data_IF_313525046613
#
_entry.id   IF_313525046613
#
_cell.length_a   1.000
_cell.length_b   1.000
_cell.length_c   1.000
_cell.angle_alpha   90.00
_cell.angle_beta   90.00
_cell.angle_gamma   90.00
#
_symmetry.space_group_name_H-M   'P 1'
#
loop_
_entity.id
_entity.type
_entity.pdbx_description
1 polymer ?
#
# COMPACT_ATOMS: atom_id res chain seq x y z
N UNK A 1 45.25 -21.57 -58.95
CA UNK A 1 45.52 -20.90 -59.55
C UNK A 1 45.94 -19.35 -58.67
N UNK A 2 47.34 -19.43 -58.90
CA UNK A 2 47.59 -18.43 -58.27
C UNK A 2 47.21 -16.91 -58.26
N UNK A 3 47.30 -15.94 -57.83
CA UNK A 3 46.78 -14.56 -57.52
C UNK A 3 47.04 -14.29 -58.88
N UNK A 4 48.80 -13.96 -59.38
CA UNK A 4 49.14 -13.90 -60.15
C UNK A 4 48.27 -14.42 -62.32
N UNK A 5 48.26 -15.26 -61.84
CA UNK A 5 47.36 -16.01 -62.88
C UNK A 5 45.88 -15.81 -62.89
N UNK A 6 45.39 -15.66 -62.14
CA UNK A 6 44.03 -14.95 -61.72
C UNK A 6 43.73 -13.17 -62.67
N UNK A 7 44.72 -12.56 -61.93
CA UNK A 7 45.05 -10.96 -62.08
C UNK A 7 45.60 -11.13 -64.17
N UNK A 8 46.16 -12.18 -64.57
CA UNK A 8 46.53 -12.43 -66.17
C UNK A 8 45.15 -12.60 -66.95
N UNK A 9 44.68 -13.49 -66.20
CA UNK A 9 43.39 -14.09 -67.25
C UNK A 9 42.47 -13.06 -66.96
N UNK A 10 42.31 -12.15 -65.93
CA UNK A 10 41.70 -10.32 -65.78
C UNK A 10 41.79 -9.98 -67.03
N UNK A 11 42.82 -9.69 -67.50
CA UNK A 11 43.79 -8.52 -68.31
C UNK A 11 43.06 -9.25 -69.76
N UNK A 12 43.45 -10.43 -69.63
CA UNK A 12 43.19 -11.42 -71.03
C UNK A 12 41.66 -10.83 -71.57
N UNK A 13 40.82 -11.35 -69.94
CA UNK A 13 39.48 -11.43 -70.64
C UNK A 13 38.61 -9.79 -70.34
N UNK A 14 39.48 -8.65 -70.14
CA UNK A 14 39.28 -7.61 -70.40
C UNK A 14 38.39 -6.89 -69.35
N UNK A 15 38.69 -7.63 -68.24
CA UNK A 15 38.10 -7.65 -67.29
C UNK A 15 36.45 -7.94 -66.56
N UNK A 16 35.96 -8.52 -67.86
CA UNK A 16 34.88 -9.37 -68.29
C UNK A 16 34.95 -10.47 -67.68
N UNK A 17 33.88 -10.53 -66.27
CA UNK A 17 33.41 -11.67 -65.43
C UNK A 17 33.07 -12.96 -66.05
N UNK A 18 32.10 -12.84 -67.18
CA UNK A 18 31.75 -13.66 -67.53
C UNK A 18 32.48 -14.71 -68.49
N UNK A 19 33.25 -13.91 -69.42
CA UNK A 19 34.20 -14.27 -70.07
C UNK A 19 35.40 -14.74 -69.46
N UNK A 20 35.58 -14.37 -68.54
CA UNK A 20 36.57 -15.43 -67.14
C UNK A 20 35.79 -16.67 -66.51
N UNK A 21 34.78 -16.95 -66.54
CA UNK A 21 33.64 -17.74 -65.99
C UNK A 21 33.93 -18.71 -67.05
N UNK A 22 33.78 -18.76 -68.14
CA UNK A 22 33.68 -19.42 -69.64
C UNK A 22 35.13 -20.00 -69.76
N UNK A 23 36.49 -19.17 -69.45
CA UNK A 23 37.47 -20.26 -69.42
C UNK A 23 38.02 -21.13 -68.37
N UNK A 24 37.28 -20.87 -67.15
CA UNK A 24 37.88 -21.20 -65.69
C UNK A 24 36.66 -21.13 -65.19
N UNK A 25 35.61 -21.95 -64.77
CA UNK A 25 34.32 -21.68 -63.96
C UNK A 25 34.48 -22.42 -62.42
N UNK A 26 35.25 -23.16 -62.36
CA UNK A 26 35.98 -23.35 -60.98
C UNK A 26 36.86 -22.43 -60.34
N UNK A 27 37.62 -22.70 -60.76
CA UNK A 27 38.78 -21.26 -60.96
C UNK A 27 38.29 -19.85 -60.36
N UNK A 28 37.72 -19.46 -61.14
CA UNK A 28 36.72 -18.24 -61.34
C UNK A 28 36.12 -17.89 -59.93
N UNK A 29 35.08 -19.22 -59.63
CA UNK A 29 34.13 -19.45 -58.45
C UNK A 29 34.91 -19.25 -57.30
N UNK A 30 36.25 -20.10 -57.51
CA UNK A 30 36.98 -19.93 -56.08
C UNK A 30 37.58 -18.90 -55.69
N UNK A 31 38.21 -18.06 -56.95
CA UNK A 31 38.87 -16.62 -56.54
C UNK A 31 37.97 -15.77 -56.19
N UNK A 32 36.39 -15.71 -56.41
CA UNK A 32 35.73 -15.07 -55.97
C UNK A 32 34.67 -15.62 -54.84
N UNK A 33 34.84 -16.65 -54.56
CA UNK A 33 34.65 -17.15 -52.98
C UNK A 33 35.79 -16.48 -52.07
N UNK A 34 37.08 -16.40 -52.20
CA UNK A 34 38.00 -16.29 -51.54
C UNK A 34 37.80 -14.50 -51.29
N UNK A 35 37.68 -13.77 -52.04
CA UNK A 35 37.46 -12.63 -52.37
C UNK A 35 36.30 -11.63 -51.40
N UNK A 36 35.10 -12.73 -51.85
CA UNK A 36 34.51 -12.40 -50.74
C UNK A 36 34.35 -12.99 -49.24
N UNK A 37 35.36 -13.69 -48.90
CA UNK A 37 35.59 -14.25 -47.37
C UNK A 37 36.33 -12.99 -47.05
N UNK A 38 37.29 -12.45 -47.95
CA UNK A 38 38.21 -11.48 -47.55
C UNK A 38 37.44 -10.20 -47.32
N UNK A 39 36.03 -9.66 -48.05
CA UNK A 39 35.52 -9.08 -47.87
C UNK A 39 35.03 -9.26 -46.09
N UNK A 40 34.26 -10.15 -46.33
CA UNK A 40 33.68 -10.64 -44.92
C UNK A 40 34.66 -10.60 -43.64
N UNK A 41 35.92 -10.66 -43.38
CA UNK A 41 36.45 -10.65 -42.65
C UNK A 41 36.75 -9.56 -42.04
N UNK A 42 37.34 -8.63 -43.32
CA UNK A 42 37.65 -7.21 -43.20
C UNK A 42 35.96 -6.39 -42.50
N UNK A 43 34.85 -6.44 -42.97
CA UNK A 43 33.82 -5.78 -42.94
C UNK A 43 33.02 -6.42 -40.73
N UNK A 44 33.74 -7.59 -41.03
CA UNK A 44 33.87 -8.47 -39.46
C UNK A 44 34.78 -7.37 -38.62
N UNK A 45 35.82 -7.22 -38.71
CA UNK A 45 37.13 -6.70 -38.21
C UNK A 45 36.25 -4.93 -37.98
N UNK A 46 36.19 -4.37 -39.00
CA UNK A 46 35.52 -3.09 -38.43
C UNK A 46 34.42 -3.03 -37.38
N UNK A 47 33.35 -3.99 -37.98
CA UNK A 47 32.20 -3.69 -37.58
C UNK A 47 32.40 -3.65 -35.91
N UNK A 48 33.47 -4.89 -35.54
CA UNK A 48 34.24 -4.95 -33.80
C UNK A 48 35.23 -4.18 -33.71
N UNK A 49 35.46 -3.19 -34.51
CA UNK A 49 36.18 -2.19 -34.08
C UNK A 49 35.44 -0.79 -33.32
N UNK A 50 34.39 -0.73 -34.61
CA UNK A 50 33.45 0.52 -33.91
C UNK A 50 32.52 0.08 -32.78
N UNK A 51 32.22 -1.62 -32.87
CA UNK A 51 31.58 -1.62 -31.28
C UNK A 51 32.50 -1.48 -30.18
N UNK A 52 33.80 -1.67 -30.30
CA UNK A 52 34.29 -1.60 -28.91
C UNK A 52 34.87 0.31 -28.96
N UNK A 53 34.76 0.75 -29.86
CA UNK A 53 35.10 2.32 -29.85
C UNK A 53 33.59 2.72 -29.02
N UNK A 54 32.86 2.26 -29.51
CA UNK A 54 31.07 2.71 -28.59
C UNK A 54 31.04 2.58 -27.28
N UNK A 55 31.75 1.16 -26.99
CA UNK A 55 31.84 0.84 -25.96
C UNK A 55 32.73 1.85 -24.60
N UNK A 56 33.60 2.03 -25.60
CA UNK A 56 34.72 2.99 -25.19
C UNK A 56 34.37 4.71 -24.72
N UNK A 57 33.44 5.23 -25.25
CA UNK A 57 32.54 6.57 -25.22
C UNK A 57 31.61 6.58 -24.33
N UNK A 58 30.86 5.39 -24.40
CA UNK A 58 29.74 5.10 -23.40
C UNK A 58 30.66 4.79 -21.93
N UNK A 59 31.47 4.06 -21.37
CA UNK A 59 32.44 4.30 -20.42
C UNK A 59 32.73 5.73 -19.96
N UNK A 60 33.22 6.58 -21.03
CA UNK A 60 33.26 7.90 -20.56
C UNK A 60 32.20 8.69 -20.38
N UNK A 61 31.38 8.51 -20.85
CA UNK A 61 30.38 9.72 -21.38
C UNK A 61 29.35 8.72 -20.03
N UNK A 62 28.94 7.85 -19.29
CA UNK A 62 28.47 7.54 -17.88
C UNK A 62 28.45 8.88 -16.91
N UNK A 63 30.00 8.85 -17.03
CA UNK A 63 30.72 10.18 -15.96
C UNK A 63 30.11 11.16 -15.98
N UNK A 64 29.22 11.80 -17.26
CA UNK A 64 28.59 12.84 -17.52
C UNK A 64 27.30 12.55 -17.01
N UNK A 65 26.66 11.61 -16.95
CA UNK A 65 25.11 11.54 -16.59
C UNK A 65 24.96 12.61 -15.83
N UNK A 66 23.82 13.24 -15.86
CA UNK A 66 22.89 14.43 -14.79
C UNK A 66 21.55 13.46 -14.42
N UNK A 67 21.22 12.70 -15.00
CA UNK A 67 19.78 12.10 -14.00
C UNK A 67 20.72 11.14 -13.45
N UNK A 68 19.58 10.09 -12.87
CA UNK A 68 19.29 8.56 -12.46
C UNK A 68 19.27 8.06 -13.39
N UNK A 69 18.13 8.49 -14.16
CA UNK A 69 17.68 7.34 -15.38
C UNK A 69 18.12 7.48 -16.30
N UNK A 70 19.52 8.57 -16.51
CA UNK A 70 20.43 8.80 -17.83
C UNK A 70 21.46 8.15 -17.43
N UNK A 71 21.62 7.73 -16.11
CA UNK A 71 22.56 7.30 -15.83
C UNK A 71 22.36 5.73 -15.71
N UNK A 72 21.42 5.07 -15.53
CA UNK A 72 21.14 3.72 -15.30
C UNK A 72 21.08 2.86 -16.78
N UNK A 73 20.15 4.31 -17.67
CA UNK A 73 20.35 3.45 -19.26
C UNK A 73 21.93 3.67 -20.21
N UNK A 74 22.89 4.08 -19.29
CA UNK A 74 23.67 3.92 -20.14
C UNK A 74 24.70 3.26 -18.99
N UNK A 75 24.14 2.77 -17.85
CA UNK A 75 25.21 1.69 -17.05
C UNK A 75 24.46 0.42 -17.85
N UNK A 76 23.04 0.10 -17.67
CA UNK A 76 22.38 -0.90 -18.32
C UNK A 76 23.00 -1.23 -19.77
N UNK A 77 23.32 -0.08 -20.62
CA UNK A 77 23.79 -0.41 -21.99
C UNK A 77 25.25 -1.06 -21.80
N UNK A 78 26.30 -0.49 -21.06
CA UNK A 78 27.51 -0.55 -20.55
C UNK A 78 27.51 -2.74 -20.36
N UNK A 79 26.28 -3.08 -19.36
CA UNK A 79 26.00 -3.93 -19.31
C UNK A 79 26.41 -4.80 -20.50
N UNK A 80 25.17 -5.08 -20.99
CA UNK A 80 24.48 -5.64 -22.73
C UNK A 80 25.58 -5.85 -23.28
N UNK A 81 26.69 -4.91 -23.36
CA UNK A 81 27.98 -4.75 -24.60
C UNK A 81 29.18 -5.34 -23.82
N UNK A 82 29.23 -5.11 -22.39
CA UNK A 82 30.56 -5.08 -22.09
C UNK A 82 31.32 -6.51 -22.39
N UNK A 83 30.94 -7.71 -22.06
CA UNK A 83 31.06 -9.31 -21.84
C UNK A 83 31.78 -9.31 -23.28
N UNK A 84 30.98 -8.78 -24.68
CA UNK A 84 31.34 -9.09 -25.91
C UNK A 84 32.50 -7.90 -26.61
N UNK A 85 33.36 -7.04 -25.63
CA UNK A 85 34.11 -5.92 -25.99
C UNK A 85 35.69 -6.03 -26.20
N UNK A 86 35.98 -7.11 -25.34
CA UNK A 86 37.64 -7.52 -25.06
C UNK A 86 38.46 -6.77 -24.19
N UNK A 87 39.06 -7.05 -23.96
CA UNK A 87 40.36 -6.74 -23.12
C UNK A 87 40.85 -5.09 -22.67
N UNK A 88 40.59 -4.80 -23.71
CA UNK A 88 40.98 -2.90 -24.13
C UNK A 88 39.84 -2.10 -23.35
N UNK A 89 38.33 -2.68 -23.64
CA UNK A 89 37.22 -2.32 -22.72
C UNK A 89 37.45 -2.63 -21.24
N UNK A 90 37.60 -3.64 -20.79
CA UNK A 90 37.93 -3.69 -19.29
C UNK A 90 38.92 -2.86 -18.63
N UNK A 91 40.02 -3.11 -19.51
CA UNK A 91 41.53 -1.88 -18.92
C UNK A 91 40.55 -0.60 -18.47
N UNK A 92 39.63 -0.14 -19.40
CA UNK A 92 39.36 1.10 -19.06
C UNK A 92 38.11 1.69 -18.21
N UNK A 93 37.53 0.27 -17.93
CA UNK A 93 36.20 0.27 -17.09
C UNK A 93 37.18 0.32 -15.91
N UNK A 94 38.14 -0.45 -15.71
CA UNK A 94 38.65 -0.09 -14.38
C UNK A 94 39.29 0.83 -14.09
N UNK A 95 40.15 1.63 -15.06
CA UNK A 95 40.42 2.77 -14.69
C UNK A 95 39.36 4.14 -14.37
N UNK A 96 38.29 3.92 -15.11
CA UNK A 96 36.64 4.78 -14.69
C UNK A 96 35.74 3.89 -13.69
N UNK A 97 36.50 3.03 -12.73
CA UNK A 97 35.19 2.12 -12.01
C UNK A 97 34.96 2.77 -10.58
N UNK A 98 36.08 4.32 -10.38
CA UNK A 98 35.49 4.80 -9.06
C UNK A 98 34.86 5.83 -9.45
N UNK A 99 35.00 6.09 -10.61
CA UNK A 99 34.36 7.83 -10.92
C UNK A 99 32.59 7.26 -10.85
N UNK A 100 32.28 5.83 -12.33
CA UNK A 100 31.19 5.35 -12.17
C UNK A 100 30.61 5.30 -10.93
N UNK A 101 31.57 4.64 -9.70
CA UNK A 101 30.86 4.09 -8.66
C UNK A 101 30.37 5.82 -7.92
N UNK A 102 31.24 6.68 -7.50
CA UNK A 102 30.62 7.81 -7.01
C UNK A 102 29.25 8.69 -7.41
N UNK A 103 29.24 8.33 -8.70
CA UNK A 103 28.19 9.23 -9.59
C UNK A 103 27.10 8.42 -8.76
N UNK A 104 26.58 7.07 -8.02
CA UNK A 104 26.14 6.59 -7.55
C UNK A 104 25.56 7.19 -6.14
N UNK A 105 26.26 8.30 -5.82
CA UNK A 105 25.93 8.81 -4.43
C UNK A 105 25.83 10.31 -4.58
N UNK A 106 26.16 10.58 -5.95
CA UNK A 106 25.45 12.03 -6.30
C UNK A 106 24.45 12.31 -6.75
N UNK A 107 24.12 10.98 -7.73
CA UNK A 107 22.78 11.33 -8.18
C UNK A 107 21.66 10.47 -7.19
N UNK A 108 21.79 9.96 -5.91
CA UNK A 108 20.63 9.58 -5.19
C UNK A 108 20.68 10.90 -4.54
N UNK A 109 19.29 11.33 -4.87
CA UNK A 109 19.45 12.90 -4.93
C UNK A 109 18.14 12.45 -3.14
N UNK A 110 18.57 13.33 -2.16
CA UNK A 110 17.49 13.41 -0.77
C UNK A 110 16.45 13.65 -0.83
N UNK A 111 15.79 13.42 -1.55
CA UNK A 111 14.49 14.50 -1.91
C UNK A 111 13.51 13.20 -1.99
N UNK A 112 14.49 11.94 -3.20
CA UNK A 112 13.17 11.09 -3.12
C UNK A 112 12.90 10.18 -1.97
N UNK A 113 11.70 9.22 -1.93
CA UNK A 113 10.73 8.63 -1.04
C UNK A 113 11.84 7.04 -0.65
N UNK A 114 11.79 7.05 0.33
CA UNK A 114 12.75 5.90 0.83
C UNK A 114 12.56 4.72 -0.04
N UNK A 115 10.71 4.40 -0.55
CA UNK A 115 10.55 3.26 -1.75
C UNK A 115 11.59 3.38 -3.04
N UNK A 116 11.72 4.84 -3.79
CA UNK A 116 12.16 4.82 -4.90
C UNK A 116 13.42 4.95 -4.56
N UNK A 117 14.00 5.35 -2.89
CA UNK A 117 15.58 4.72 -2.74
C UNK A 117 16.16 3.06 -2.82
N UNK A 118 15.15 2.45 -1.95
CA UNK A 118 15.08 0.81 -2.20
C UNK A 118 14.85 0.39 -3.61
N UNK A 119 14.15 0.97 -4.52
CA UNK A 119 14.18 0.51 -5.85
C UNK A 119 15.47 0.70 -6.12
N UNK A 120 15.86 1.92 -6.21
CA UNK A 120 17.17 2.01 -7.11
C UNK A 120 18.62 2.00 -6.94
N UNK A 121 18.62 1.55 -5.44
CA UNK A 121 19.60 0.67 -4.15
C UNK A 121 19.96 -0.61 -5.07
N UNK A 122 18.68 -1.55 -5.11
CA UNK A 122 18.79 -2.42 -5.93
C UNK A 122 18.81 -2.96 -6.94
N UNK A 123 18.25 -1.90 -7.30
CA UNK A 123 18.90 -2.38 -9.02
C UNK A 123 20.25 -1.98 -9.60
N UNK A 124 20.69 -0.67 -9.13
CA UNK A 124 22.22 -0.73 -9.03
C UNK A 124 23.30 -1.80 -8.54
N UNK A 125 22.67 -2.51 -7.55
CA UNK A 125 23.43 -3.28 -6.62
C UNK A 125 23.53 -4.63 -7.62
N UNK A 126 22.24 -4.65 -8.16
CA UNK A 126 22.63 -6.28 -9.44
C UNK A 126 23.21 -5.62 -10.76
N UNK A 127 23.23 -4.16 -11.18
CA UNK A 127 23.90 -4.29 -12.28
C UNK A 127 25.43 -4.05 -12.24
N UNK A 128 25.91 -3.99 -10.81
CA UNK A 128 27.15 -4.02 -10.70
C UNK A 128 27.90 -5.73 -10.27
N UNK A 129 26.76 -6.31 -9.75
CA UNK A 129 26.97 -7.42 -9.75
C UNK A 129 26.97 -8.37 -10.84
N UNK A 130 26.39 -7.87 -11.83
CA UNK A 130 26.57 -8.06 -13.67
C UNK A 130 27.85 -7.69 -14.13
N UNK A 131 28.20 -6.69 -13.82
CA UNK A 131 29.60 -6.24 -14.19
C UNK A 131 30.53 -6.74 -13.39
N UNK A 132 30.79 -7.21 -11.88
CA UNK A 132 31.48 -8.26 -12.00
C UNK A 132 31.78 -9.72 -12.49
N UNK A 133 30.54 -10.11 -12.64
CA UNK A 133 30.21 -11.33 -13.02
C UNK A 133 30.72 -11.46 -14.84
N UNK A 134 30.47 -10.39 -15.75
CA UNK A 134 31.02 -10.03 -16.87
C UNK A 134 32.91 -9.89 -16.91
N UNK A 135 32.95 -9.40 -16.23
CA UNK A 135 34.34 -9.06 -15.73
C UNK A 135 35.33 -10.57 -15.36
N UNK A 136 34.48 -11.15 -14.83
CA UNK A 136 35.55 -12.61 -14.67
C UNK A 136 35.94 -13.31 -16.10
N UNK A 137 35.20 -12.87 -17.57
CA UNK A 137 35.71 -13.00 -18.62
C UNK A 137 37.03 -12.61 -18.80
N UNK A 138 37.47 -11.79 -18.58
CA UNK A 138 38.81 -11.40 -19.12
C UNK A 138 39.63 -11.54 -17.37
N UNK A 139 39.68 -11.85 -16.79
CA UNK A 139 41.19 -12.62 -15.78
C UNK A 139 41.34 -11.26 -15.04
N UNK A 140 40.29 -10.15 -14.73
CA UNK A 140 40.71 -8.89 -14.40
C UNK A 140 40.07 -9.18 -12.42
N UNK A 141 40.90 -9.88 -11.73
CA UNK A 141 40.43 -10.26 -10.69
C UNK A 141 39.84 -8.68 -9.52
N UNK A 142 40.95 -7.60 -9.47
CA UNK A 142 40.74 -6.41 -9.30
C UNK A 142 38.70 -5.67 -9.57
N UNK A 143 38.92 -5.84 -10.85
CA UNK A 143 37.58 -5.04 -11.96
C UNK A 143 36.61 -6.13 -11.11
N UNK A 144 36.56 -7.18 -11.06
CA UNK A 144 35.52 -8.48 -10.57
C UNK A 144 35.25 -8.01 -9.02
N UNK A 145 36.44 -8.24 -8.14
CA UNK A 145 36.25 -8.01 -6.43
C UNK A 145 35.92 -6.59 -6.21
N UNK A 146 36.09 -5.68 -7.27
CA UNK A 146 36.29 -4.04 -6.91
C UNK A 146 33.86 -4.02 -7.70
N UNK A 147 33.41 -4.56 -8.17
CA UNK A 147 32.16 -4.47 -8.28
C UNK A 147 31.43 -5.22 -7.41
N UNK A 148 32.06 -6.57 -7.03
CA UNK A 148 31.15 -7.21 -6.17
C UNK A 148 30.74 -7.00 -5.01
N UNK A 149 32.33 -6.11 -4.52
CA UNK A 149 32.28 -5.47 -3.58
C UNK A 149 31.48 -4.26 -2.86
N UNK A 150 31.30 -3.33 -4.19
CA UNK A 150 30.30 -1.99 -4.68
C UNK A 150 28.61 -2.59 -4.51
N UNK A 151 28.71 -3.81 -4.98
CA UNK A 151 27.10 -3.84 -5.08
C UNK A 151 26.81 -4.40 -3.82
N UNK A 152 27.43 -4.72 -2.44
CA UNK A 152 27.13 -5.21 -1.36
C UNK A 152 26.72 -4.15 -0.83
N UNK A 153 28.00 -3.20 -0.55
CA UNK A 153 27.93 -1.79 0.02
C UNK A 153 27.12 -1.06 -0.58
N UNK A 154 26.43 -1.13 -1.77
CA UNK A 154 24.49 -0.53 -1.84
C UNK A 154 23.96 -0.81 -1.22
N UNK A 155 23.70 -2.05 -0.60
CA UNK A 155 23.15 -2.24 -0.31
C UNK A 155 23.05 -2.57 1.78
N UNK A 156 23.94 -3.26 2.12
CA UNK A 156 24.48 -3.47 3.19
C UNK A 156 24.76 -2.53 4.22
N UNK A 157 25.37 -1.32 3.35
CA UNK A 157 25.84 -0.32 4.01
C UNK A 157 25.33 0.99 3.53
N UNK A 158 24.84 1.73 2.40
CA UNK A 158 23.96 2.68 2.05
C UNK A 158 22.89 2.59 2.03
N UNK A 159 21.95 1.45 1.79
CA UNK A 159 20.87 1.38 1.70
C UNK A 159 19.93 1.28 3.33
N UNK A 160 21.04 0.48 3.80
CA UNK A 160 20.43 0.32 5.43
C UNK A 160 20.88 1.79 5.91
N UNK A 161 21.42 2.52 5.68
CA UNK A 161 21.61 4.07 6.31
C UNK A 161 20.44 4.66 5.72
N UNK A 162 20.39 4.61 4.61
CA UNK A 162 18.87 5.56 4.22
C UNK A 162 17.39 5.31 4.95
N UNK A 163 17.50 3.60 4.88
CA UNK A 163 16.13 3.06 5.87
C UNK A 163 16.30 3.49 7.37
N UNK A 164 17.48 3.49 7.54
CA UNK A 164 18.09 3.93 9.58
C UNK A 164 16.89 5.67 9.66
N UNK A 165 18.05 6.47 8.27
CA UNK A 165 17.55 7.67 8.62
C UNK A 165 15.93 8.11 8.14
N UNK A 166 15.48 7.48 7.56
CA UNK A 166 14.07 7.17 6.62
C UNK A 166 13.48 7.07 8.40
N UNK A 167 13.35 6.15 9.04
CA UNK A 167 12.43 5.49 10.25
C UNK A 167 12.66 6.59 11.45
N UNK A 168 14.16 6.89 11.52
CA UNK A 168 14.50 7.64 12.74
C UNK A 168 13.74 9.48 12.42
N UNK A 169 13.10 9.63 11.32
CA UNK A 169 12.77 11.19 11.25
C UNK A 169 11.44 11.47 10.32
N UNK A 170 10.90 10.28 10.38
CA UNK A 170 9.49 9.72 9.73
C UNK A 170 8.50 10.41 11.17
N UNK A 171 7.19 11.15 10.65
CA UNK A 171 6.13 11.91 11.63
C UNK A 171 5.18 10.28 11.76
N UNK A 172 5.09 9.46 10.44
CA UNK A 172 4.57 8.20 10.31
C UNK A 172 2.88 8.82 10.13
N UNK A 173 2.55 9.46 9.35
CA UNK A 173 1.30 10.12 8.91
C UNK A 173 0.66 8.66 7.81
N UNK A 174 -0.70 9.29 7.05
CA UNK A 174 -0.93 8.39 5.90
C UNK A 174 0.01 8.39 4.92
N UNK A 175 0.59 9.42 4.31
CA UNK A 175 1.99 9.50 2.99
C UNK A 175 2.92 8.46 3.22
N UNK A 176 3.23 8.15 4.21
CA UNK A 176 3.93 7.32 4.60
C UNK A 176 3.82 5.94 4.83
N UNK A 177 2.43 5.50 3.93
CA UNK A 177 1.87 3.62 4.11
C UNK A 177 2.71 3.59 2.62
N UNK A 178 2.95 3.89 1.98
CA UNK A 178 3.34 2.94 0.49
C UNK A 178 5.09 3.03 0.83
N UNK A 179 5.76 3.75 1.64
CA UNK A 179 6.73 3.87 1.97
C UNK A 179 7.18 2.78 3.06
N UNK A 180 6.41 2.65 3.74
CA UNK A 180 6.61 1.64 5.20
C UNK A 180 6.22 0.33 4.65
N UNK A 181 5.44 -0.04 3.19
CA UNK A 181 5.07 -0.92 2.62
C UNK A 181 6.49 -1.71 2.18
N UNK A 182 7.08 -0.35 1.67
CA UNK A 182 8.46 -0.81 0.43
C UNK A 182 9.45 -1.35 1.65
N UNK A 183 9.73 -0.88 2.76
CA UNK A 183 10.55 -1.12 3.74
C UNK A 183 10.55 -2.22 3.90
N UNK A 184 9.27 -2.70 4.76
CA UNK A 184 8.63 -4.09 5.37
C UNK A 184 9.05 -5.25 4.18
N UNK A 185 8.36 -4.68 2.73
CA UNK A 185 8.79 -5.75 1.38
C UNK A 185 10.57 -6.29 1.15
N UNK A 186 11.16 -5.17 1.63
CA UNK A 186 12.38 -4.60 1.23
C UNK A 186 13.29 -6.13 2.86
N UNK A 187 12.49 -5.65 3.88
CA UNK A 187 13.25 -6.41 4.80
C UNK A 187 12.85 -7.98 5.19
N UNK A 188 11.69 -8.37 4.80
CA UNK A 188 11.21 -9.60 4.61
C UNK A 188 11.87 -10.33 3.32
N UNK A 189 12.82 -10.03 2.28
CA UNK A 189 13.89 -10.65 1.52
C UNK A 189 15.10 -10.05 2.00
N UNK A 190 15.60 -9.38 2.49
CA UNK A 190 16.89 -9.29 3.21
C UNK A 190 17.48 -10.83 4.34
N UNK A 191 18.61 -10.66 4.57
CA UNK A 191 19.07 -11.55 5.86
C UNK A 191 18.55 -10.81 6.90
N UNK A 192 18.84 -9.77 7.22
CA UNK A 192 18.12 -8.93 8.11
C UNK A 192 17.48 -8.81 8.71
N UNK A 193 16.42 -9.08 8.59
CA UNK A 193 14.79 -8.75 9.04
C UNK A 193 14.78 -8.42 10.25
N UNK A 194 15.17 -9.10 11.25
CA UNK A 194 14.85 -8.64 12.81
C UNK A 194 15.94 -7.44 12.78
N UNK A 195 16.53 -7.08 11.95
CA UNK A 195 17.34 -5.67 12.60
C UNK A 195 16.82 -4.36 11.94
N UNK A 196 15.77 -4.79 10.61
CA UNK A 196 15.41 -3.49 10.21
C UNK A 196 13.94 -2.98 10.98
N UNK A 197 13.25 -4.44 10.93
CA UNK A 197 11.91 -4.34 11.54
C UNK A 197 12.00 -3.67 13.15
N UNK A 198 12.45 -4.66 13.84
CA UNK A 198 12.77 -3.99 15.09
C UNK A 198 13.32 -2.62 15.39
N UNK A 199 14.22 -2.08 14.50
CA UNK A 199 14.60 -1.04 14.85
C UNK A 199 13.39 -0.46 14.37
N UNK A 200 12.80 -0.48 13.61
CA UNK A 200 11.33 0.63 13.31
C UNK A 200 10.24 0.28 14.43
N UNK A 201 10.06 -0.62 15.16
CA UNK A 201 9.25 -1.01 15.60
C UNK A 201 9.83 0.01 17.17
N UNK A 202 11.08 0.41 18.06
CA UNK A 202 11.79 0.65 18.61
C UNK A 202 11.59 1.78 18.22
N UNK A 203 11.72 2.84 17.11
CA UNK A 203 11.33 4.22 16.90
C UNK A 203 9.43 4.57 17.19
N UNK A 204 8.98 3.68 16.41
CA UNK A 204 7.45 3.89 16.25
C UNK A 204 7.22 3.89 17.98
N UNK A 205 7.39 2.49 19.05
CA UNK A 205 7.32 2.57 20.38
C UNK A 205 7.47 4.30 21.31
N UNK A 206 8.44 5.64 20.16
CA UNK A 206 8.39 6.70 20.70
C UNK A 206 7.22 7.79 20.57
N UNK A 207 6.48 7.11 19.49
CA UNK A 207 4.92 7.68 19.30
C UNK A 207 3.83 7.05 20.42
N UNK A 208 2.89 8.37 21.00
CA UNK A 208 1.74 7.78 21.47
C UNK A 208 0.50 7.54 20.86
N UNK A 209 0.29 5.96 21.09
CA UNK A 209 -0.67 5.37 19.72
C UNK A 209 -1.61 5.81 20.50
N UNK A 210 -2.29 6.51 21.72
CA UNK A 210 -3.14 6.79 22.21
C UNK A 210 -3.54 8.66 22.15
N UNK A 211 -2.26 9.25 21.16
CA UNK A 211 -3.00 10.55 21.48
C UNK A 211 -2.37 11.43 20.21
N UNK A 212 -1.90 10.42 18.97
CA UNK A 212 -1.16 10.23 17.69
C UNK A 212 -2.46 10.42 16.91
N UNK A 213 -3.41 11.01 16.66
CA UNK A 213 -4.45 10.79 15.29
C UNK A 213 -3.91 10.45 14.13
N UNK A 214 -2.57 11.08 13.65
CA UNK A 214 -2.38 10.45 12.34
C UNK A 214 -1.44 9.57 12.13
N UNK A 215 -0.66 8.52 13.07
CA UNK A 215 -0.39 7.53 13.53
C UNK A 215 -1.64 6.64 13.60
N UNK A 216 -2.67 6.55 14.29
CA UNK A 216 -3.82 6.00 14.26
C UNK A 216 -4.41 5.81 12.75
N UNK A 217 -4.61 6.52 12.08
CA UNK A 217 -5.63 6.63 10.99
C UNK A 217 -4.34 5.81 9.63
N UNK A 218 -3.11 6.02 9.89
CA UNK A 218 -1.99 5.09 8.97
C UNK A 218 -2.42 3.74 9.54
N UNK A 219 -2.59 3.43 10.97
CA UNK A 219 -2.40 1.82 11.13
C UNK A 219 -3.58 1.22 10.45
N UNK A 220 -4.68 1.96 10.59
CA UNK A 220 -6.51 1.50 10.22
C UNK A 220 -6.15 1.59 8.54
N UNK A 221 -5.28 2.22 7.72
CA UNK A 221 -5.02 1.82 6.42
C UNK A 221 -4.44 1.35 5.75
N UNK A 222 -3.14 0.78 7.21
CA UNK A 222 -1.94 -0.48 6.85
C UNK A 222 -2.96 -2.19 6.83
N UNK A 223 -2.37 -2.71 5.65
CA UNK A 223 -2.92 -4.10 5.28
C UNK A 223 -1.99 -4.70 5.73
N UNK A 224 -2.73 -6.37 6.26
CA UNK A 224 -1.31 -7.44 7.06
C UNK A 224 -1.07 -8.01 5.47
N UNK A 225 -1.01 -7.73 4.11
CA UNK A 225 -0.31 -8.53 3.03
C UNK A 225 1.09 -7.66 2.68
N UNK A 226 0.59 -6.12 3.17
CA UNK A 226 1.83 -5.65 2.95
C UNK A 226 2.93 -5.11 3.80
N UNK A 227 2.41 -4.89 5.12
CA UNK A 227 2.78 -4.40 6.46
C UNK A 227 3.25 -5.28 7.11
N UNK A 228 2.49 -6.55 7.33
CA UNK A 228 2.77 -8.08 8.22
C UNK A 228 2.92 -7.39 9.28
N UNK A 229 4.26 -7.50 9.93
CA UNK A 229 4.78 -7.17 11.23
C UNK A 229 5.21 -6.19 11.60
N UNK A 230 4.77 -5.00 10.84
CA UNK A 230 4.34 -3.42 11.88
C UNK A 230 3.32 -3.32 11.88
N UNK A 231 2.55 -3.43 10.62
CA UNK A 231 0.65 -3.80 11.45
C UNK A 231 0.51 -4.70 12.55
N UNK A 232 0.63 -5.65 12.48
CA UNK A 232 0.49 -6.81 13.26
C UNK A 232 0.59 -6.33 14.44
N UNK A 233 2.25 -5.83 15.08
CA UNK A 233 2.62 -4.76 15.86
C UNK A 233 1.93 -3.30 16.50
N UNK A 234 1.56 -2.31 15.33
CA UNK A 234 0.96 -1.65 15.73
C UNK A 234 -0.86 -1.38 16.14
N UNK A 235 -1.18 -2.44 15.41
CA UNK A 235 -2.77 -3.07 15.36
C UNK A 235 -2.82 -3.99 17.21
N UNK A 236 -2.10 -4.52 17.50
CA UNK A 236 -1.84 -5.01 18.95
C UNK A 236 -2.05 -4.13 19.78
N UNK A 237 -1.36 -2.88 19.81
CA UNK A 237 -1.14 -1.84 19.93
C UNK A 237 -2.03 -0.96 20.56
N UNK A 238 -3.14 -0.93 19.24
CA UNK A 238 -4.19 -0.09 19.61
C UNK A 238 -5.25 -1.06 19.85
N UNK A 239 -5.16 -2.13 19.86
CA UNK A 239 -6.36 -3.13 20.64
C UNK A 239 -5.95 -2.86 22.12
N UNK A 240 -5.10 -2.97 22.27
CA UNK A 240 -4.91 -3.04 24.15
C UNK A 240 -5.27 -1.47 24.38
N UNK A 241 -4.94 -0.71 23.40
CA UNK A 241 -5.56 0.70 24.65
C UNK A 241 -7.15 0.91 24.40
N UNK A 242 -7.82 0.25 23.13
CA UNK A 242 -9.34 -0.23 23.55
C UNK A 242 -9.77 -0.76 24.63
N UNK A 243 -9.03 -1.58 24.43
CA UNK A 243 -9.71 -3.22 25.53
C UNK A 243 -9.26 -3.10 26.69
N UNK A 244 -8.19 -2.13 27.21
CA UNK A 244 -7.67 -2.52 28.49
C UNK A 244 -8.81 -1.74 29.80
N UNK A 245 -9.35 -0.25 29.11
CA UNK A 245 -10.02 0.13 30.25
C UNK A 245 -9.12 1.05 30.45
N UNK A 246 -7.78 0.86 30.71
CA UNK A 246 -6.54 1.66 32.13
C UNK A 246 -5.98 2.68 30.99
N UNK A 247 -6.47 2.65 29.77
CA UNK A 247 -5.45 4.21 28.78
C UNK A 247 -6.57 4.93 28.30
N UNK A 248 -5.99 6.26 28.26
CA UNK A 248 -6.71 7.21 27.37
C UNK A 248 -6.43 7.62 26.49
N UNK A 249 -7.42 7.91 24.98
CA UNK A 249 -7.45 7.49 23.89
C UNK A 249 -8.08 8.93 23.86
N UNK A 250 -7.23 9.89 22.71
CA UNK A 250 -7.41 10.93 22.75
C UNK A 250 -8.76 11.54 21.93
N UNK A 251 -9.60 12.73 22.29
CA UNK A 251 -10.50 12.90 21.59
C UNK A 251 -10.38 13.15 20.48
N UNK A 252 -9.61 13.27 19.84
CA UNK A 252 -9.22 13.64 17.95
C UNK A 252 -9.58 11.76 17.45
N UNK A 253 -9.04 10.97 18.14
CA UNK A 253 -9.00 9.71 17.60
C UNK A 253 -10.45 8.93 17.99
N UNK A 254 -10.74 9.16 19.09
CA UNK A 254 -12.51 9.28 19.13
C UNK A 254 -13.42 9.92 17.96
N UNK A 255 -13.37 11.49 18.13
CA UNK A 255 -14.22 11.76 16.83
C UNK A 255 -14.13 11.35 15.31
N UNK A 256 -12.69 11.26 15.09
CA UNK A 256 -12.30 10.50 13.49
C UNK A 256 -12.79 8.92 13.77
N UNK A 257 -13.55 8.59 15.22
CA UNK A 257 -14.08 6.91 14.69
C UNK A 257 -15.27 7.25 14.81
N UNK A 258 -16.11 8.34 14.96
CA UNK A 258 -17.29 8.64 14.57
C UNK A 258 -17.36 9.51 13.36
N UNK A 259 -16.57 10.20 12.67
CA UNK A 259 -16.47 10.75 11.40
C UNK A 259 -17.01 9.16 10.39
N UNK A 260 -16.19 8.57 10.75
CA UNK A 260 -15.82 7.07 10.18
C UNK A 260 -16.96 5.84 9.94
N UNK A 261 -17.95 6.28 11.15
CA UNK A 261 -18.79 4.86 10.87
C UNK A 261 -18.50 3.81 12.02
N UNK A 262 -17.32 4.35 12.72
CA UNK A 262 -17.00 3.22 13.62
C UNK A 262 -17.59 3.15 14.88
N UNK A 263 -18.51 4.13 15.24
CA UNK A 263 -18.84 4.53 16.72
C UNK A 263 -19.26 3.51 17.73
N UNK A 264 -19.49 2.12 17.22
CA UNK A 264 -19.20 1.28 18.25
C UNK A 264 -17.81 0.50 18.91
N UNK A 265 -16.80 0.99 18.16
CA UNK A 265 -15.36 1.23 19.16
C UNK A 265 -15.42 2.04 20.25
N UNK A 266 -16.23 3.22 19.88
CA UNK A 266 -16.56 4.38 20.98
C UNK A 266 -17.35 4.40 21.67
N UNK A 267 -18.38 3.50 21.82
CA UNK A 267 -19.00 2.70 23.17
C UNK A 267 -18.47 1.70 23.65
N UNK A 268 -17.71 0.51 22.97
CA UNK A 268 -17.49 -0.34 24.02
C UNK A 268 -16.23 0.55 24.84
N UNK A 269 -15.29 1.15 24.51
CA UNK A 269 -14.35 1.83 25.10
C UNK A 269 -14.76 2.75 25.87
N UNK A 270 -16.06 3.44 25.95
CA UNK A 270 -16.30 4.16 27.58
C UNK A 270 -17.20 3.54 28.38
N UNK A 271 -18.13 2.67 27.65
CA UNK A 271 -18.58 1.49 28.98
C UNK A 271 -17.42 0.55 29.65
N UNK A 272 -16.13 0.57 28.88
CA UNK A 272 -15.23 -0.27 29.81
C UNK A 272 -14.18 0.74 30.25
N UNK A 273 -14.34 1.69 30.22
CA UNK A 273 -13.24 2.27 30.74
C UNK A 273 -12.86 2.45 32.00
N UNK A 274 -12.11 2.71 33.12
CA UNK A 274 -11.67 2.10 34.32
C UNK A 274 -11.14 3.78 34.66
N UNK A 275 -11.29 4.40 34.11
CA UNK A 275 -9.91 5.96 34.42
C UNK A 275 -11.30 7.20 34.52
N UNK A 276 -11.32 7.20 36.05
CA UNK A 276 -12.19 8.16 36.50
C UNK A 276 -12.41 9.48 36.15
N UNK A 277 -11.20 10.29 36.50
CA UNK A 277 -11.11 11.14 35.72
C UNK A 277 -11.13 11.41 34.35
N UNK A 278 -11.01 10.59 34.00
CA UNK A 278 -10.85 11.01 32.24
C UNK A 278 -12.28 10.76 32.05
N UNK A 279 -12.85 9.42 32.54
CA UNK A 279 -14.34 9.72 32.07
C UNK A 279 -15.44 10.57 32.38
N UNK A 280 -14.91 11.41 33.34
CA UNK A 280 -15.32 12.65 33.65
C UNK A 280 -15.27 13.85 32.72
N UNK A 281 -14.06 13.75 32.06
CA UNK A 281 -13.75 14.35 30.89
C UNK A 281 -14.84 14.21 30.15
N UNK A 282 -14.99 12.94 29.23
CA UNK A 282 -15.31 12.83 28.23
C UNK A 282 -17.03 12.86 28.59
N UNK A 283 -17.34 12.65 29.86
CA UNK A 283 -18.78 13.05 29.89
C UNK A 283 -19.61 14.20 29.64
N UNK A 284 -18.16 14.86 29.98
CA UNK A 284 -18.29 16.72 29.98
C UNK A 284 -18.70 16.87 28.38
N UNK A 285 -17.41 16.14 27.38
CA UNK A 285 -17.51 15.93 26.28
C UNK A 285 -18.45 15.98 25.17
N UNK A 286 -19.03 14.66 25.99
CA UNK A 286 -19.72 14.18 24.65
C UNK A 286 -20.88 13.86 25.07
N UNK A 287 -21.59 13.43 26.14
CA UNK A 287 -22.96 13.05 26.89
C UNK A 287 -24.04 14.10 27.15
N UNK A 288 -25.14 13.54 26.25
CA UNK A 288 -26.48 14.64 25.99
C UNK A 288 -25.62 16.07 25.30
N UNK A 289 -24.45 15.92 24.23
CA UNK A 289 -24.11 16.62 23.29
C UNK A 289 -23.96 16.55 21.83
N UNK A 290 -23.72 15.38 21.47
CA UNK A 290 -23.82 14.49 20.18
C UNK A 290 -25.53 13.88 20.06
N UNK A 291 -26.29 13.82 19.21
CA UNK A 291 -27.57 13.74 18.98
C UNK A 291 -27.43 11.53 19.04
N UNK A 292 -26.71 11.52 20.12
CA UNK A 292 -26.58 9.59 19.87
C UNK A 292 -26.37 9.37 20.54
N UNK A 293 -27.86 8.68 21.27
CA UNK A 293 -28.13 7.40 22.35
C UNK A 293 -27.65 6.99 22.68
N UNK A 294 -26.61 6.14 21.60
CA UNK A 294 -25.93 5.10 21.89
C UNK A 294 -24.53 5.30 22.82
N UNK A 295 -24.17 6.58 22.50
CA UNK A 295 -23.05 7.00 23.26
C UNK A 295 -23.43 7.74 24.66
N UNK A 296 -24.89 8.22 24.51
CA UNK A 296 -25.39 7.96 26.26
C UNK A 296 -25.31 6.97 26.81
N UNK A 297 -25.76 6.48 26.42
CA UNK A 297 -26.27 4.95 27.06
C UNK A 297 -24.90 4.01 27.30
N UNK A 298 -23.46 4.48 26.49
CA UNK A 298 -22.26 3.95 26.86
C UNK A 298 -21.80 4.47 28.02
N UNK A 299 -22.06 5.54 28.73
CA UNK A 299 -21.58 6.14 29.95
C UNK A 299 -22.78 6.04 31.11
N UNK A 300 -23.52 5.42 30.44
CA UNK A 300 -24.61 4.67 31.68
C UNK A 300 -24.25 3.30 31.81
N UNK A 301 -23.87 2.83 31.03
CA UNK A 301 -23.17 1.08 30.85
C UNK A 301 -22.29 0.92 31.71
N UNK A 302 -21.40 1.74 31.93
CA UNK A 302 -19.91 2.05 32.32
C UNK A 302 -20.32 2.06 34.24
N UNK A 303 -19.41 1.07 34.98
CA UNK A 303 -20.15 1.09 36.33
C UNK A 303 -19.14 1.93 37.44
N UNK A 304 -18.29 2.82 36.89
CA UNK A 304 -17.60 3.61 37.54
C UNK A 304 -18.45 4.75 37.84
N UNK A 305 -18.52 5.17 39.77
CA UNK A 305 -19.20 6.24 39.63
C UNK A 305 -18.54 7.41 39.60
N UNK A 306 -19.20 8.30 38.29
CA UNK A 306 -19.00 9.60 37.60
C UNK A 306 -20.26 10.70 38.79
N UNK A 307 -19.41 11.65 38.54
CA UNK A 307 -20.68 13.00 38.81
C UNK A 307 -21.66 12.83 37.60
N UNK A 308 -22.55 12.57 37.35
CA UNK A 308 -23.68 12.71 36.42
C UNK A 308 -24.51 12.86 36.78
N UNK A 309 -25.71 13.39 35.70
CA UNK A 309 -27.04 13.60 35.67
C UNK A 309 -27.75 12.30 35.15
N UNK A 310 -27.61 11.65 34.85
CA UNK A 310 -28.03 10.24 34.45
C UNK A 310 -29.29 9.74 34.48
N UNK A 311 -29.69 9.91 36.05
CA UNK A 311 -31.13 9.74 36.26
C UNK A 311 -32.27 10.97 35.22
N UNK A 312 -31.92 12.13 35.26
CA UNK A 312 -32.56 13.21 35.17
C UNK A 312 -32.47 12.97 33.44
N UNK A 313 -31.47 13.00 32.94
CA UNK A 313 -31.28 12.70 31.17
C UNK A 313 -32.27 11.52 30.72
N UNK A 314 -32.33 10.21 31.67
CA UNK A 314 -33.05 9.29 31.78
C UNK A 314 -34.37 9.37 31.43
N UNK A 315 -34.90 9.88 32.40
CA UNK A 315 -36.06 10.41 33.44
C UNK A 315 -37.17 11.71 31.61
N UNK A 316 -35.91 12.25 31.51
CA UNK A 316 -36.34 13.65 30.64
C UNK A 316 -36.91 12.85 29.13
N UNK A 317 -35.90 11.79 28.79
CA UNK A 317 -36.13 11.52 27.50
C UNK A 317 -37.26 10.24 28.08
N UNK A 318 -37.23 9.71 28.91
CA UNK A 318 -38.92 9.08 28.13
C UNK A 318 -39.87 10.06 28.89
N UNK A 319 -40.19 10.65 29.00
CA UNK A 319 -41.78 11.69 29.48
C UNK A 319 -41.38 12.33 28.88
N UNK A 320 -40.45 12.28 27.56
CA UNK A 320 -40.35 13.31 25.82
C UNK A 320 -41.30 12.09 25.37
N UNK A 321 -40.80 11.18 25.21
CA UNK A 321 -40.89 9.96 23.95
C UNK A 321 -42.00 9.03 24.49
N UNK A 322 -42.94 9.01 25.45
CA UNK A 322 -43.45 8.61 26.59
C UNK A 322 -44.81 7.89 25.83
N UNK A 323 -44.88 7.88 24.46
CA UNK A 323 -46.00 7.33 23.75
C UNK A 323 -44.60 6.31 22.71
N UNK A 324 -43.88 6.33 22.46
CA UNK A 324 -42.85 5.55 21.76
C UNK A 324 -42.18 4.38 22.63
N UNK A 325 -43.59 3.65 21.81
CA UNK A 325 -42.85 1.96 22.10
C UNK A 325 -41.45 1.59 22.01
N UNK A 326 -41.06 1.79 20.97
CA UNK A 326 -39.96 1.74 20.12
C UNK A 326 -38.42 1.90 21.60
N UNK A 327 -38.78 2.98 21.36
CA UNK A 327 -37.62 4.01 22.44
C UNK A 327 -37.96 3.52 23.65
N UNK A 328 -38.69 3.51 24.53
CA UNK A 328 -38.87 2.70 25.49
C UNK A 328 -38.22 1.66 25.62
N UNK A 329 -38.67 0.57 24.81
CA UNK A 329 -38.07 -0.54 25.45
C UNK A 329 -36.62 -0.63 24.84
N UNK A 330 -36.14 0.31 23.89
CA UNK A 330 -34.22 0.26 23.30
C UNK A 330 -34.17 1.09 25.05
N UNK A 331 -34.10 1.61 25.40
CA UNK A 331 -34.03 2.30 26.39
C UNK A 331 -33.91 1.24 28.11
N UNK A 332 -34.78 0.46 27.83
CA UNK A 332 -35.38 -0.72 29.22
C UNK A 332 -34.37 -1.71 28.83
N UNK A 333 -33.83 -1.68 27.61
CA UNK A 333 -33.14 -2.90 27.45
C UNK A 333 -31.63 -2.56 28.15
N UNK A 334 -31.20 -1.30 27.53
CA UNK A 334 -29.95 -1.05 27.47
C UNK A 334 -28.86 -1.59 29.80
N UNK A 335 -28.08 -1.90 29.21
CA UNK A 335 -27.11 -1.74 30.63
C UNK A 335 -27.21 -0.82 31.50
N UNK A 336 -27.08 -0.69 32.92
CA UNK A 336 -26.77 -0.10 33.53
C UNK A 336 -28.16 1.18 33.86
N UNK A 337 -29.44 0.79 33.39
CA UNK A 337 -30.61 2.00 32.88
C UNK A 337 -31.22 1.57 33.92
N UNK A 338 -31.27 0.50 34.43
CA UNK A 338 -32.03 -0.15 35.73
C UNK A 338 -31.53 0.39 37.28
N UNK A 339 -30.14 -0.11 37.17
CA UNK A 339 -29.36 0.26 38.38
C UNK A 339 -29.30 2.11 38.45
N UNK A 340 -29.39 2.86 37.82
CA UNK A 340 -29.44 4.57 37.65
C UNK A 340 -31.10 4.97 37.98
N UNK A 341 -32.03 4.32 37.40
CA UNK A 341 -33.39 4.88 37.59
C UNK A 341 -33.74 4.10 38.90
N UNK A 342 -33.71 2.90 38.91
CA UNK A 342 -34.13 2.11 40.26
C UNK A 342 -35.38 1.05 39.87
N UNK A 343 -35.64 0.02 40.58
CA UNK A 343 -36.60 -1.00 40.49
C UNK A 343 -37.93 -0.32 40.20
N UNK A 344 -38.87 0.91 41.16
CA UNK A 344 -39.90 1.02 40.73
C UNK A 344 -40.23 1.96 39.63
N UNK A 345 -39.33 2.49 39.27
CA UNK A 345 -38.92 3.65 38.03
C UNK A 345 -39.22 2.78 37.12
N UNK A 346 -38.47 1.66 37.33
CA UNK A 346 -38.33 0.24 35.31
C UNK A 346 -39.46 0.00 35.77
N UNK A 347 -40.11 -0.80 36.86
CA UNK A 347 -41.42 -1.32 36.63
C UNK A 347 -42.48 -0.78 36.18
N UNK A 348 -42.50 0.93 36.41
CA UNK A 348 -43.52 1.72 35.92
C UNK A 348 -43.50 1.62 34.33
N UNK A 349 -42.23 1.91 33.74
CA UNK A 349 -41.76 1.59 32.35
C UNK A 349 -42.26 0.63 31.44
N UNK A 350 -41.93 -0.64 32.48
CA UNK A 350 -42.32 -1.62 31.79
C UNK A 350 -43.98 -1.88 31.24
N UNK A 351 -44.99 -1.78 32.65
CA UNK A 351 -45.94 -1.48 32.76
C UNK A 351 -46.76 -0.95 31.90
N UNK A 352 -45.80 0.18 31.13
CA UNK A 352 -46.44 1.30 30.21
C UNK A 352 -46.24 0.84 28.64
N UNK A 353 -44.84 0.17 28.17
CA UNK A 353 -44.93 -0.60 27.68
C UNK A 353 -45.80 -1.81 27.11
N UNK A 354 -46.19 -2.83 28.52
CA UNK A 354 -47.09 -3.55 28.06
C UNK A 354 -48.43 -2.82 27.51
N UNK A 355 -49.00 -1.79 28.12
CA UNK A 355 -50.12 -1.36 28.09
C UNK A 355 -50.36 -0.59 26.64
N UNK A 356 -48.86 0.19 25.85
CA UNK A 356 -49.06 0.73 24.50
C UNK A 356 -48.72 -0.45 23.79
N UNK A 357 -48.57 -1.91 24.13
CA UNK A 357 -48.94 -2.66 23.24
C UNK A 357 -50.37 -3.31 22.97
N UNK A 358 -51.03 -3.55 24.12
CA UNK A 358 -52.15 -3.64 24.28
C UNK A 358 -53.12 -2.76 23.25
N UNK A 359 -52.57 -1.59 23.38
CA UNK A 359 -53.67 -0.45 22.68
C UNK A 359 -53.16 -0.58 21.00
N UNK A 360 -52.18 -0.82 20.80
CA UNK A 360 -51.97 -1.13 19.68
C UNK A 360 -52.26 -2.27 19.09
N UNK A 361 -52.36 -3.66 19.29
CA UNK A 361 -53.11 -4.32 18.75
C UNK A 361 -54.65 -4.40 19.44
N UNK A 362 -55.22 -3.43 20.28
CA UNK A 362 -56.61 -3.08 19.84
C UNK A 362 -56.88 -2.50 18.71
N UNK A 363 -56.36 -0.97 18.34
CA UNK A 363 -55.98 -0.53 17.32
C UNK A 363 -56.14 -1.17 15.81
N UNK A 364 -55.38 -2.10 15.80
CA UNK A 364 -55.54 -3.40 14.94
C UNK A 364 -56.43 -3.73 14.40
N UNK A 365 -57.24 -4.68 15.44
CA UNK A 365 -58.12 -5.47 15.63
C UNK A 365 -59.56 -4.35 14.79
N UNK A 366 -59.62 -3.21 15.35
CA UNK A 366 -60.63 -2.03 15.17
C UNK A 366 -60.47 -1.98 13.91
N UNK A 367 -59.28 -1.53 13.21
CA UNK A 367 -58.79 -1.59 11.91
C UNK A 367 -59.42 -2.44 11.10
N UNK A 368 -59.03 -3.45 11.18
CA UNK A 368 -59.67 -4.74 10.40
C UNK A 368 -60.66 -5.13 11.06
N UNK A 369 -61.69 -4.89 11.96
CA UNK A 369 -62.91 -5.00 11.85
C UNK A 369 -63.79 -3.74 11.18
N UNK A 370 -62.69 -2.81 10.95
CA UNK A 370 -63.43 -1.38 9.80
C UNK A 370 -63.38 -2.20 8.14
N UNK A 371 -62.33 -2.67 7.98
CA UNK A 371 -61.91 -2.92 7.12
C UNK A 371 -63.08 -4.09 6.54
N UNK A 372 -63.14 -5.03 7.34
CA UNK A 372 -64.85 -5.76 6.97
C UNK A 372 -65.65 -5.35 6.88
N UNK A 373 -65.71 -3.95 7.91
CA UNK A 373 -67.66 -3.44 7.87
C UNK A 373 -67.35 -2.62 6.60
N UNK A 374 -66.27 -2.25 6.17
CA UNK A 374 -66.40 -1.46 5.01
C UNK A 374 -66.63 -2.28 3.63
N UNK A 375 -66.41 -3.49 3.41
CA UNK A 375 -66.17 -4.92 2.74
C UNK A 375 -67.55 -5.00 2.29
N UNK A 376 -68.24 -5.24 3.89
CA UNK A 376 -69.60 -5.54 3.76
C UNK A 376 -70.44 -4.86 3.49
N UNK A 377 -70.11 -3.67 3.71
CA UNK A 377 -70.65 -2.25 3.36
C UNK A 377 -70.65 -2.40 1.31
N UNK A 378 -69.65 -2.19 1.22
CA UNK A 378 -69.34 -2.71 -0.41
C UNK A 378 -70.47 -3.63 -1.43
N UNK A 379 -70.08 -4.64 -0.19
CA UNK A 379 -71.27 -5.93 -0.93
C UNK A 379 -72.63 -5.41 -0.88
N UNK A 380 -73.41 -5.11 0.04
CA UNK A 380 -74.76 -4.51 0.78
C UNK A 380 -75.02 -3.66 -0.65
N UNK A 381 -74.13 -2.89 -1.32
CA UNK A 381 -74.36 -1.83 -2.10
C UNK A 381 -74.53 -2.24 -2.88
N UNK A 382 -73.27 -3.28 -3.94
CA UNK A 382 -73.60 -4.28 -4.81
C UNK A 382 -75.04 -4.76 -4.98
N UNK A 383 -75.29 -5.50 -3.80
CA UNK A 383 -76.70 -6.37 -3.92
C UNK A 383 -78.00 -5.60 -3.81
N UNK A 384 -77.62 -4.16 -3.21
CA UNK A 384 -79.03 -3.28 -4.07
C UNK A 384 -78.66 -2.56 -5.07
N UNK A 385 -77.80 -2.65 -5.87
CA UNK A 385 -77.64 -2.06 -7.30
C UNK A 385 -78.34 -3.16 -7.91
N UNK A 386 -77.97 -4.75 -7.41
CA UNK A 386 -78.31 -5.87 -8.58
C UNK A 386 -80.00 -5.85 -7.93
N UNK A 387 -80.75 -5.28 -7.39
CA UNK A 387 -82.19 -5.54 -6.87
C UNK A 387 -83.02 -4.31 -7.61
N UNK A 388 -82.26 -3.28 -8.02
CA UNK A 388 -83.09 -2.59 -9.10
C UNK A 388 -83.21 -3.51 -10.28
N UNK A 389 -84.85 -3.66 -10.54
CA UNK A 389 -85.22 -4.30 -11.90
C UNK A 389 -84.27 -3.67 -12.88
N UNK A 390 -83.55 -4.48 -13.44
CA UNK A 390 -83.59 -4.65 -15.13
C UNK A 390 -84.88 -4.44 -15.74
N UNK A 391 -85.48 -3.27 -16.24
CA UNK A 391 -86.26 -2.93 -16.76
C UNK A 391 -85.81 -3.81 -18.15
N UNK A 392 -85.79 -4.57 -18.50
CA UNK A 392 -85.81 -5.48 -19.95
C UNK A 392 -87.49 -5.15 -20.47
N UNK A 393 -87.39 -4.46 -21.53
CA UNK A 393 -89.03 -4.16 -22.25
C UNK A 393 -88.92 -5.49 -22.93
#
# INVERSE_FOLDING_TARGET
MSFSQFFALAKESSFNLLKMYEKAPDQTLITFGILLLLILIILFFIYRAVKINMALKLIKNIQNAKTYEEYDEKLTSLIKEFPKRGEKVAQALNESKIDIYSLTSKLMIPSLSIKEKIRRYLLLSKNFEKLSTASKKYNNSELTNYFFKKSKDLVEKKLAFEIENYYKNTNFDLDELENINAVVKYANKAQKIDSILEAMKNELKKFSFAYNSDLYKLIEKMDIQNGKQIYEYCKNRVDELFNSGEKEVSTNILDYLFETDQNQKVYDYISNLKLKGYLQQLYTLYFDKKEDINLDLAFIANPLKIDSDYKDYLDNSLTSNWRNEEHIKFLSKAKGVLDVLGHEEFRTIIQRVETLEIEKKNQEKIQEAINIAKRAESIALEAKGLKEPINIK
#
